data_IF_768226396492
#
_entry.id   IF_768226396492
#
_cell.length_a   1.000
_cell.length_b   1.000
_cell.length_c   1.000
_cell.angle_alpha   90.00
_cell.angle_beta   90.00
_cell.angle_gamma   90.00
#
_symmetry.space_group_name_H-M   'P 1'
#
loop_
_entity.id
_entity.type
_entity.pdbx_description
1 polymer ?
#
# COMPACT_ATOMS: atom_id res chain seq x y z
N UNK A 1 -1.59 -5.90 -18.93
CA UNK A 1 -0.77 -6.54 -18.74
C UNK A 1 -0.11 -7.26 -20.29
N UNK A 2 1.00 -6.78 -20.62
CA UNK A 2 1.76 -7.71 -22.29
C UNK A 2 2.22 -8.74 -21.74
N UNK A 3 1.07 -9.71 -22.76
CA UNK A 3 2.10 -11.27 -22.52
C UNK A 3 1.83 -11.89 -23.49
N UNK A 4 2.54 -12.79 -24.84
CA UNK A 4 1.82 -13.65 -25.82
C UNK A 4 2.05 -13.09 -27.13
N UNK A 5 2.33 -11.74 -26.72
CA UNK A 5 2.67 -10.97 -28.00
C UNK A 5 0.99 -9.75 -27.95
N UNK A 6 0.30 -9.67 -26.93
CA UNK A 6 -0.93 -9.28 -26.78
C UNK A 6 -1.45 -8.42 -25.69
N UNK A 7 -2.21 -7.25 -25.36
CA UNK A 7 -2.74 -6.59 -24.17
C UNK A 7 -3.73 -7.60 -23.45
N UNK A 8 -3.83 -7.93 -22.79
CA UNK A 8 -4.45 -8.45 -21.46
C UNK A 8 -5.11 -7.63 -20.60
N UNK A 9 -6.28 -7.47 -20.46
CA UNK A 9 -7.58 -6.73 -19.22
C UNK A 9 -6.99 -7.96 -18.38
N UNK A 10 -6.58 -7.50 -17.13
CA UNK A 10 -6.87 -7.81 -15.88
C UNK A 10 -7.77 -7.07 -15.24
N UNK A 11 -8.53 -7.79 -14.90
CA UNK A 11 -9.83 -6.68 -14.33
C UNK A 11 -11.01 -7.50 -12.55
N UNK A 12 -9.98 -8.59 -12.54
CA UNK A 12 -10.25 -9.27 -11.46
C UNK A 12 -9.00 -9.77 -10.80
N UNK A 13 -9.49 -9.82 -9.40
CA UNK A 13 -8.19 -10.48 -8.28
C UNK A 13 -7.95 -11.67 -8.98
N UNK A 14 -9.28 -12.20 -9.39
CA UNK A 14 -8.67 -14.24 -10.58
C UNK A 14 -8.15 -14.29 -11.39
N UNK A 15 -8.06 -13.21 -12.36
CA UNK A 15 -6.99 -12.74 -14.06
C UNK A 15 -6.09 -12.79 -12.84
N UNK A 16 -5.78 -11.46 -12.13
CA UNK A 16 -4.51 -11.25 -11.58
C UNK A 16 -3.90 -12.40 -10.53
N UNK A 17 -4.21 -12.81 -9.73
CA UNK A 17 -3.90 -14.64 -8.91
C UNK A 17 -3.65 -15.40 -10.22
N UNK A 18 -4.44 -15.85 -11.46
CA UNK A 18 -4.28 -16.44 -12.04
C UNK A 18 -2.76 -16.30 -13.31
N UNK A 19 -2.44 -14.59 -13.29
CA UNK A 19 -1.06 -14.50 -14.20
C UNK A 19 -0.03 -14.25 -13.30
N UNK A 20 0.26 -14.42 -11.69
CA UNK A 20 1.32 -13.44 -11.13
C UNK A 20 1.50 -14.79 -9.98
N UNK A 21 0.66 -15.33 -9.56
CA UNK A 21 0.85 -16.76 -8.25
C UNK A 21 2.13 -17.67 -9.64
N UNK A 22 2.53 -18.32 -8.55
CA UNK A 22 2.59 -18.14 -7.60
C UNK A 22 3.41 -17.19 -6.91
N UNK A 23 3.60 -16.41 -5.51
CA UNK A 23 4.50 -15.10 -5.22
C UNK A 23 5.32 -15.69 -4.60
N UNK A 24 6.62 -15.45 -4.74
CA UNK A 24 7.77 -16.30 -4.56
C UNK A 24 9.17 -15.31 -3.65
N UNK A 25 8.34 -13.88 -3.95
CA UNK A 25 9.41 -13.41 -2.82
C UNK A 25 8.95 -11.51 -2.20
N UNK A 26 9.57 -11.38 -1.36
CA UNK A 26 9.09 -9.76 -0.95
C UNK A 26 9.08 -8.55 -1.77
N UNK A 27 9.70 -8.43 -3.00
CA UNK A 27 9.16 -7.32 -4.05
C UNK A 27 8.27 -8.19 -5.15
N UNK A 28 7.87 -9.26 -5.07
CA UNK A 28 6.21 -9.75 -5.57
C UNK A 28 5.84 -9.43 -4.61
N UNK A 29 5.26 -9.74 -3.66
CA UNK A 29 4.60 -9.12 -2.82
C UNK A 29 3.81 -8.17 -2.78
N UNK A 30 5.26 -7.33 -2.79
CA UNK A 30 4.79 -5.91 -2.83
C UNK A 30 4.20 -5.24 -4.45
N UNK A 31 4.80 -5.72 -4.90
CA UNK A 31 3.99 -4.78 -6.56
C UNK A 31 2.94 -5.59 -6.46
N UNK A 32 2.41 -6.60 -6.09
CA UNK A 32 1.41 -7.66 -6.07
C UNK A 32 -0.14 -6.74 -5.42
N UNK A 33 0.47 -6.36 -4.33
CA UNK A 33 -0.63 -5.95 -2.99
C UNK A 33 -0.54 -4.40 -3.81
N UNK A 34 0.41 -3.28 -4.55
CA UNK A 34 -0.17 -2.42 -4.60
C UNK A 34 -0.95 -2.27 -5.91
N UNK A 35 -0.93 -3.20 -6.84
CA UNK A 35 -1.95 -3.76 -7.97
C UNK A 35 -3.23 -3.91 -7.94
N UNK A 36 -3.21 -4.89 -6.71
CA UNK A 36 -4.44 -5.58 -5.85
C UNK A 36 -5.22 -4.79 -5.28
N UNK A 37 -4.80 -3.69 -4.91
CA UNK A 37 -5.50 -2.61 -3.59
C UNK A 37 -5.21 -1.58 -4.32
N UNK A 38 -6.44 -0.35 -3.44
CA UNK A 38 -5.78 0.79 -3.66
C UNK A 38 -4.92 1.83 -2.94
N UNK A 39 -3.97 1.11 -2.45
CA UNK A 39 -2.87 1.59 -1.34
C UNK A 39 -1.63 2.13 -2.12
N UNK A 40 -0.94 2.63 -1.54
CA UNK A 40 0.43 3.46 -1.82
C UNK A 40 1.32 2.75 -1.12
N UNK A 41 2.76 2.69 -1.72
CA UNK A 41 4.17 2.72 -0.70
C UNK A 41 4.56 4.25 -0.46
N UNK A 42 4.88 4.33 0.24
CA UNK A 42 5.70 5.79 1.17
C UNK A 42 6.71 5.16 2.01
N UNK A 43 7.65 6.23 1.00
CA UNK A 43 9.03 5.73 1.59
C UNK A 43 9.22 7.54 1.56
N UNK A 44 10.95 7.26 2.11
CA UNK A 44 11.34 8.44 2.55
C UNK A 44 10.87 9.81 3.65
N UNK A 45 9.76 9.11 3.97
CA UNK A 45 8.73 10.04 4.69
C UNK A 45 9.32 11.28 5.75
N UNK A 46 10.64 11.05 6.29
CA UNK A 46 11.17 12.26 6.85
C UNK A 46 11.34 13.61 6.00
N UNK A 47 11.47 13.37 4.55
CA UNK A 47 11.99 14.39 3.65
C UNK A 47 10.45 14.82 3.22
N UNK A 48 9.29 14.07 3.21
CA UNK A 48 8.12 14.13 2.43
C UNK A 48 7.62 14.84 3.32
N UNK A 49 7.45 14.81 4.88
CA UNK A 49 6.85 15.71 5.96
C UNK A 49 7.44 17.38 6.12
N UNK A 50 8.89 17.56 5.68
CA UNK A 50 9.78 18.48 5.55
C UNK A 50 9.04 20.01 5.19
N UNK A 51 8.81 20.77 6.03
CA UNK A 51 8.02 21.64 5.08
C UNK A 51 6.64 22.49 5.45
N UNK A 52 6.49 21.21 6.19
CA UNK A 52 4.50 21.42 6.42
C UNK A 52 4.06 21.44 7.90
N UNK A 53 2.99 21.85 8.45
CA UNK A 53 2.60 21.32 9.58
C UNK A 53 2.38 19.88 9.33
N UNK A 54 2.79 19.22 10.35
CA UNK A 54 2.32 17.74 10.43
C UNK A 54 2.30 17.24 12.02
N UNK A 55 1.87 16.64 12.10
CA UNK A 55 1.82 15.48 13.54
C UNK A 55 1.57 14.27 13.50
N UNK A 56 2.31 13.23 13.76
CA UNK A 56 2.39 12.08 14.31
C UNK A 56 1.74 11.54 15.51
N UNK A 57 0.51 10.87 14.83
CA UNK A 57 -0.16 10.09 15.55
C UNK A 57 0.33 8.21 16.11
N UNK A 58 1.04 8.09 16.19
CA UNK A 58 2.22 7.23 16.16
C UNK A 58 3.30 7.41 17.28
N UNK A 59 3.79 6.16 17.80
CA UNK A 59 5.34 6.98 18.23
C UNK A 59 6.47 6.70 17.55
N UNK A 60 6.42 5.57 16.78
CA UNK A 60 7.07 5.10 15.31
C UNK A 60 6.21 5.33 14.22
N UNK A 61 7.20 5.99 13.35
CA UNK A 61 6.75 5.77 11.95
C UNK A 61 7.22 4.76 11.11
N UNK A 62 7.05 3.73 10.56
CA UNK A 62 7.88 2.46 9.63
C UNK A 62 7.37 3.52 8.05
N UNK A 63 8.67 2.73 7.67
CA UNK A 63 8.18 3.02 5.83
C UNK A 63 7.54 1.67 5.40
N UNK A 64 7.22 2.06 3.95
CA UNK A 64 7.29 0.48 3.03
C UNK A 64 7.95 -0.24 3.12
N UNK A 65 7.51 -1.62 3.89
CA UNK A 65 8.05 -2.41 3.92
C UNK A 65 7.53 -3.69 3.79
N UNK A 66 8.59 -5.12 3.62
CA UNK A 66 7.53 -6.50 3.62
C UNK A 66 7.97 -7.42 4.34
N UNK A 67 7.40 -8.01 5.34
CA UNK A 67 7.90 -8.86 6.38
C UNK A 67 7.54 -10.54 5.43
N UNK A 68 8.25 -11.48 5.81
CA UNK A 68 7.64 -13.08 5.50
C UNK A 68 6.70 -13.00 6.93
N UNK A 69 5.77 -13.97 6.71
CA UNK A 69 5.09 -14.42 7.66
C UNK A 69 4.52 -16.10 7.54
N UNK A 70 4.22 -17.14 8.38
CA UNK A 70 4.11 -18.26 7.87
C UNK A 70 2.77 -18.23 7.11
N UNK A 71 1.84 -17.30 6.71
CA UNK A 71 0.94 -17.48 5.84
C UNK A 71 1.15 -17.00 4.50
N UNK A 72 2.16 -16.05 4.46
CA UNK A 72 2.89 -15.48 3.07
C UNK A 72 3.48 -14.24 3.21
N UNK A 73 2.46 -13.29 2.91
CA UNK A 73 3.94 -12.11 3.07
C UNK A 73 2.90 -11.12 3.91
N UNK A 74 3.63 -10.03 4.70
CA UNK A 74 3.00 -8.46 5.31
C UNK A 74 3.58 -7.96 4.82
N UNK A 75 2.64 -6.82 3.63
CA UNK A 75 2.91 -5.38 3.30
C UNK A 75 2.39 -4.27 3.76
N UNK A 76 3.11 -3.92 4.37
CA UNK A 76 3.16 -2.22 4.78
C UNK A 76 2.76 -1.37 4.19
N UNK A 77 1.45 -0.71 3.74
CA UNK A 77 1.28 0.16 2.84
C UNK A 77 0.83 1.26 3.33
N UNK A 78 -0.30 2.18 2.66
CA UNK A 78 -0.44 3.10 3.16
C UNK A 78 -2.14 3.68 2.32
N UNK A 79 -3.34 4.28 2.86
CA UNK A 79 -4.12 4.21 2.48
C UNK A 79 -3.81 5.99 2.03
N UNK A 80 -5.00 6.57 0.87
CA UNK A 80 -4.95 7.39 0.75
C UNK A 80 -5.54 8.69 2.00
N UNK A 81 -4.91 9.94 1.85
CA UNK A 81 -5.21 10.47 3.01
C UNK A 81 -6.51 11.15 2.64
N UNK A 82 -6.79 11.12 3.91
CA UNK A 82 -8.89 11.50 4.51
C UNK A 82 -8.87 12.89 5.29
N UNK A 83 -9.35 13.73 5.04
CA UNK A 83 -10.44 13.92 3.74
C UNK A 83 -9.22 14.18 2.29
N UNK A 84 -9.92 13.28 0.93
CA UNK A 84 -8.61 13.31 0.11
C UNK A 84 -9.13 14.91 -0.59
N UNK A 85 -9.15 15.90 -0.31
CA UNK A 85 -9.44 17.46 -0.71
C UNK A 85 -9.88 18.24 0.03
N UNK A 86 -9.82 19.23 -0.20
CA UNK A 86 -9.65 20.49 1.09
C UNK A 86 -8.70 21.22 1.51
N UNK A 87 -8.70 22.20 2.43
CA UNK A 87 -8.09 22.89 3.41
C UNK A 87 -8.21 22.10 4.68
N UNK A 88 -7.10 21.15 5.22
CA UNK A 88 -6.94 21.22 6.96
C UNK A 88 -6.35 20.34 6.93
N UNK A 89 -6.00 19.76 8.02
CA UNK A 89 -5.48 18.33 8.65
C UNK A 89 -5.69 16.66 7.32
N UNK A 90 -4.99 16.79 6.83
CA UNK A 90 -5.33 15.38 5.96
C UNK A 90 -4.55 14.14 6.66
N UNK A 91 -5.23 12.94 7.24
CA UNK A 91 -4.84 11.63 7.85
C UNK A 91 -4.43 10.78 7.05
N UNK A 92 -2.86 10.45 7.10
CA UNK A 92 -2.58 9.08 6.12
C UNK A 92 -2.64 7.78 7.33
N UNK A 93 -3.46 6.88 6.97
CA UNK A 93 -3.33 5.69 7.37
C UNK A 93 -2.06 4.42 6.89
N UNK A 94 -1.71 3.95 7.77
CA UNK A 94 -1.24 2.22 7.54
C UNK A 94 -2.25 1.33 7.22
N UNK A 95 -1.76 0.75 6.26
CA UNK A 95 -2.23 -0.88 6.20
C UNK A 95 -1.64 -1.95 5.91
N UNK A 96 -2.04 -2.72 6.81
CA UNK A 96 -1.13 -4.27 6.65
C UNK A 96 -1.79 -4.82 5.49
N UNK A 97 -1.16 -5.29 4.47
CA UNK A 97 -1.49 -5.90 3.81
C UNK A 97 -0.85 -7.84 3.89
N UNK A 98 -1.90 -8.66 3.85
CA UNK A 98 -1.45 -10.11 3.80
C UNK A 98 -1.76 -10.73 2.15
N UNK A 99 -0.50 -10.84 1.67
CA UNK A 99 -0.13 -11.70 0.73
C UNK A 99 -0.46 -13.25 0.57
N UNK A 100 -1.12 -13.75 0.07
CA UNK A 100 -0.41 -15.36 0.37
C UNK A 100 0.55 -15.60 -0.77
N UNK A 101 1.33 -16.83 -0.52
CA UNK A 101 1.97 -17.54 -2.20
C UNK A 101 1.22 -17.46 -3.14
N UNK A 102 0.25 -18.04 -2.73
CA UNK A 102 -1.18 -18.29 -3.73
C UNK A 102 -1.66 -17.18 -4.23
N UNK A 103 -1.28 -15.93 -3.71
CA UNK A 103 -2.07 -14.53 -4.45
C UNK A 103 -3.54 -14.32 -3.50
N UNK A 104 -3.47 -14.56 -2.71
CA UNK A 104 -5.29 -14.19 -2.14
C UNK A 104 -4.53 -13.11 -1.26
N UNK A 105 -5.20 -12.03 -1.06
CA UNK A 105 -4.92 -10.63 -0.57
C UNK A 105 -5.85 -10.11 0.48
N UNK A 106 -5.98 -9.64 1.78
CA UNK A 106 -6.12 -9.50 2.80
C UNK A 106 -5.80 -8.03 3.15
N UNK A 107 -6.72 -7.16 3.25
CA UNK A 107 -6.56 -5.72 4.19
C UNK A 107 -6.62 -6.00 5.88
N UNK A 108 -5.90 -5.39 6.42
CA UNK A 108 -6.22 -5.49 7.74
C UNK A 108 -6.44 -4.09 8.11
N UNK A 109 -7.18 -4.03 9.60
CA UNK A 109 -7.45 -2.45 10.00
C UNK A 109 -6.79 -0.96 9.53
N UNK A 110 -7.20 -0.24 9.09
CA UNK A 110 -6.05 0.90 8.66
C UNK A 110 -5.87 1.73 10.35
N UNK A 111 -4.54 1.86 10.30
CA UNK A 111 -4.16 2.44 11.79
C UNK A 111 -3.84 3.79 11.20
N UNK A 112 -3.86 5.08 11.66
CA UNK A 112 -3.99 6.23 11.19
C UNK A 112 -2.30 6.18 11.90
N UNK A 113 -1.29 7.36 10.98
CA UNK A 113 -0.10 7.71 11.21
C UNK A 113 0.60 8.79 11.06
N UNK A 114 -0.21 9.63 10.59
CA UNK A 114 0.24 10.69 10.66
C UNK A 114 -0.87 12.01 10.21
N UNK A 115 -0.78 13.30 10.15
CA UNK A 115 -1.77 13.81 9.86
C UNK A 115 -0.78 15.17 9.09
N UNK A 116 -1.04 15.61 7.57
CA UNK A 116 -0.36 16.86 7.42
C UNK A 116 -1.53 17.68 7.14
N UNK A 117 -1.33 19.40 7.23
CA UNK A 117 -1.72 20.22 7.23
C UNK A 117 -1.45 20.49 5.78
N UNK A 118 -2.39 21.28 4.88
CA UNK A 118 -2.38 21.28 2.97
C UNK A 118 -3.64 21.87 2.28
N UNK A 119 -3.61 22.13 1.72
CA UNK A 119 -4.88 22.36 0.86
C UNK A 119 -4.71 21.25 -0.49
N UNK A 120 -5.71 20.67 -0.80
CA UNK A 120 -5.78 19.72 -1.64
C UNK A 120 -6.94 19.68 -2.80
N UNK A 121 -6.92 19.88 -4.44
CA UNK A 121 -7.73 20.33 -4.93
C UNK A 121 -8.23 19.01 -5.31
#
# INVERSE_FOLDING_TARGET
MFKDNAFHLLSTSDNLRATFAPIESTEEALSYALVATDLMALYDLPSKLKGRPYAYLVNELEETHVEYAPEGYVVHLYAHPEPGCGCGFHVTAAVDVIVTEAGAVKELEPKPQFQLGLCAD
#
